data_IF_338811704977
#
_entry.id   IF_338811704977
#
_cell.length_a   1.000
_cell.length_b   1.000
_cell.length_c   1.000
_cell.angle_alpha   90.00
_cell.angle_beta   90.00
_cell.angle_gamma   90.00
#
_symmetry.space_group_name_H-M   'P 1'
#
loop_
_entity.id
_entity.type
_entity.pdbx_description
1 polymer ?
#
# COMPACT_ATOMS: atom_id res chain seq x y z
N UNK A 1 -11.29 5.97 24.19
CA UNK A 1 -9.96 4.91 22.84
C UNK A 1 -10.62 3.59 23.02
N UNK A 2 -11.23 2.81 22.29
CA UNK A 2 -11.46 1.15 22.38
C UNK A 2 -10.16 0.94 20.99
N UNK A 3 -9.63 -0.71 21.30
CA UNK A 3 -9.08 -0.88 20.26
C UNK A 3 -10.23 -2.22 19.33
N UNK A 4 -10.11 -2.34 18.04
CA UNK A 4 -10.56 -3.53 17.50
C UNK A 4 -10.45 -4.71 17.89
N UNK A 5 -11.30 -5.58 18.16
CA UNK A 5 -11.28 -6.73 18.42
C UNK A 5 -11.44 -8.08 17.62
N UNK A 6 -12.41 -7.67 16.72
CA UNK A 6 -12.90 -8.40 16.09
C UNK A 6 -14.27 -7.49 15.12
N UNK A 7 -13.70 -8.29 13.56
CA UNK A 7 -14.38 -7.31 12.70
C UNK A 7 -15.85 -8.21 11.98
N UNK A 8 -16.60 -7.86 11.78
CA UNK A 8 -17.95 -8.32 12.00
C UNK A 8 -18.39 -8.41 10.42
N UNK A 9 -18.17 -9.46 9.30
CA UNK A 9 -18.26 -9.39 8.02
C UNK A 9 -20.10 -9.78 7.76
N UNK A 10 -20.08 -9.42 6.41
CA UNK A 10 -21.49 -10.48 5.77
C UNK A 10 -21.23 -11.08 5.29
N UNK A 11 -22.20 -12.02 4.59
CA UNK A 11 -22.10 -13.81 3.78
C UNK A 11 -21.59 -12.93 2.76
N UNK A 12 -21.47 -11.40 1.99
CA UNK A 12 -20.78 -11.23 1.39
C UNK A 12 -18.98 -10.96 1.12
N UNK A 13 -19.00 -11.13 2.50
CA UNK A 13 -17.38 -10.94 3.14
C UNK A 13 -17.13 -9.17 3.19
N UNK A 14 -18.17 -8.45 2.93
CA UNK A 14 -17.84 -6.90 3.42
C UNK A 14 -18.30 -6.82 4.59
N UNK A 15 -17.21 -6.02 5.21
CA UNK A 15 -17.56 -6.00 7.15
C UNK A 15 -18.30 -4.74 7.00
N UNK A 16 -19.13 -4.64 7.69
CA UNK A 16 -20.42 -3.55 7.73
C UNK A 16 -19.51 -3.40 9.57
N UNK A 17 -19.09 -4.18 10.72
CA UNK A 17 -19.33 -3.58 11.96
C UNK A 17 -17.88 -4.00 12.15
N UNK A 18 -17.41 -4.06 13.72
CA UNK A 18 -16.29 -4.30 14.54
C UNK A 18 -16.93 -4.01 15.89
N UNK A 19 -16.29 -5.25 16.85
CA UNK A 19 -16.40 -5.57 18.52
C UNK A 19 -15.15 -4.66 18.21
N UNK A 20 -15.09 -3.62 19.39
CA UNK A 20 -14.13 -3.09 20.32
C UNK A 20 -14.48 -3.07 21.99
N UNK A 21 -12.72 -3.50 21.70
CA UNK A 21 -12.10 -3.61 23.58
C UNK A 21 -12.04 -2.32 23.61
N UNK A 22 -12.67 -1.69 24.75
CA UNK A 22 -12.60 -0.50 25.59
C UNK A 22 -11.97 -0.82 27.00
N UNK A 23 -11.95 0.25 27.94
CA UNK A 23 -11.47 0.00 28.79
C UNK A 23 -12.83 -0.17 30.16
N UNK A 24 -14.51 0.03 29.48
CA UNK A 24 -15.53 -0.34 30.35
C UNK A 24 -15.90 -1.62 29.93
N UNK A 25 -15.24 -2.55 28.88
CA UNK A 25 -15.67 -3.88 28.13
C UNK A 25 -15.78 -3.38 26.56
N UNK A 26 -16.40 -4.53 26.21
CA UNK A 26 -16.66 -4.75 24.90
C UNK A 26 -17.99 -3.86 24.32
N UNK A 27 -17.91 -3.45 23.18
CA UNK A 27 -19.33 -3.03 22.32
C UNK A 27 -19.00 -2.93 21.14
N UNK A 28 -20.10 -3.76 20.27
CA UNK A 28 -20.48 -3.62 19.11
C UNK A 28 -20.73 -2.10 18.48
N UNK A 29 -20.30 -1.99 17.31
CA UNK A 29 -20.86 -0.39 16.14
C UNK A 29 -20.17 -0.95 14.78
N UNK A 30 -20.84 -0.31 14.16
CA UNK A 30 -21.00 -0.21 12.61
C UNK A 30 -19.79 0.44 12.17
N UNK A 31 -19.20 0.19 11.39
CA UNK A 31 -18.30 0.83 10.58
C UNK A 31 -18.12 2.29 10.47
N UNK A 32 -19.21 3.07 10.10
CA UNK A 32 -19.96 4.06 10.07
C UNK A 32 -19.93 5.01 11.40
N UNK A 33 -20.14 4.46 12.26
CA UNK A 33 -20.12 4.79 13.91
C UNK A 33 -18.62 4.94 14.52
N UNK A 34 -17.52 4.41 13.65
CA UNK A 34 -16.50 4.12 13.77
C UNK A 34 -15.57 5.48 13.49
N UNK A 35 -15.51 6.20 14.78
CA UNK A 35 -14.59 7.85 14.45
C UNK A 35 -12.83 7.10 14.31
N UNK A 36 -11.76 7.53 13.51
CA UNK A 36 -10.87 7.40 14.12
C UNK A 36 -10.08 7.91 15.29
N UNK A 37 -10.66 8.65 16.01
CA UNK A 37 -10.35 9.04 17.63
C UNK A 37 -10.96 8.31 18.36
N UNK A 38 -11.79 7.39 18.07
CA UNK A 38 -12.80 6.48 18.85
C UNK A 38 -11.50 4.96 19.48
N UNK A 39 -10.76 4.91 17.67
CA UNK A 39 -10.18 3.88 17.72
C UNK A 39 -8.83 3.76 17.71
N UNK A 40 -7.84 2.87 18.65
CA UNK A 40 -6.62 3.11 18.14
C UNK A 40 -6.12 1.71 17.58
N UNK A 41 -5.27 1.84 16.57
CA UNK A 41 -4.80 0.62 16.13
C UNK A 41 -3.78 -0.36 17.06
N UNK A 42 -4.35 -1.41 17.05
CA UNK A 42 -3.73 -2.78 17.92
C UNK A 42 -2.02 -2.55 17.34
N UNK A 43 -1.08 -2.40 18.31
CA UNK A 43 -0.23 -2.40 18.09
C UNK A 43 -0.07 -4.18 17.32
N UNK A 44 0.73 -4.36 16.12
CA UNK A 44 0.56 -5.35 15.38
C UNK A 44 1.79 -5.95 15.75
N UNK A 45 1.69 -7.22 16.57
CA UNK A 45 3.31 -8.29 16.94
C UNK A 45 4.15 -7.99 15.96
N UNK A 46 4.21 -7.40 14.68
CA UNK A 46 5.48 -7.09 14.01
C UNK A 46 5.86 -5.54 14.16
N UNK A 47 5.32 -5.00 15.00
CA UNK A 47 5.93 -4.05 16.14
C UNK A 47 6.56 -4.11 16.73
N UNK A 48 6.78 -5.66 17.69
CA UNK A 48 7.99 -6.20 18.17
C UNK A 48 9.30 -5.42 17.66
N UNK A 49 9.55 -4.38 18.21
CA UNK A 49 10.88 -3.28 17.73
C UNK A 49 11.65 -3.94 16.71
N UNK A 50 11.43 -3.66 15.55
CA UNK A 50 11.91 -3.98 14.52
C UNK A 50 13.31 -2.65 14.35
N UNK A 51 14.62 -3.60 15.06
CA UNK A 51 15.73 -2.90 16.09
C UNK A 51 15.97 -2.54 14.30
N UNK A 52 15.66 -1.06 13.85
CA UNK A 52 15.92 -0.78 12.12
C UNK A 52 17.53 -0.71 12.20
N UNK A 53 18.16 -1.69 11.55
CA UNK A 53 19.78 -1.76 11.19
C UNK A 53 20.19 -0.70 10.95
N UNK A 54 20.57 0.22 11.84
CA UNK A 54 21.63 0.97 11.40
C UNK A 54 22.43 0.94 10.91
N UNK A 55 23.04 0.39 9.92
CA UNK A 55 24.24 0.10 8.79
C UNK A 55 23.24 0.00 7.84
N UNK A 56 21.81 -0.31 7.38
CA UNK A 56 21.11 -0.28 6.04
C UNK A 56 21.73 0.56 4.95
N UNK A 57 22.04 -0.23 3.71
CA UNK A 57 22.33 0.85 3.33
C UNK A 57 21.06 2.04 2.88
N UNK A 58 21.21 2.92 2.16
CA UNK A 58 19.97 3.57 1.80
C UNK A 58 19.94 3.22 0.07
N UNK A 59 18.34 3.47 0.31
CA UNK A 59 17.40 2.93 -0.73
C UNK A 59 18.38 3.38 -2.08
N UNK A 60 18.52 2.43 -2.72
CA UNK A 60 18.61 2.53 -4.32
C UNK A 60 17.66 1.92 -4.99
N UNK A 61 17.09 2.68 -6.43
CA UNK A 61 15.97 2.29 -7.06
C UNK A 61 16.79 1.73 -8.03
N UNK A 62 16.45 0.20 -8.60
CA UNK A 62 17.11 -0.26 -9.03
C UNK A 62 16.99 0.05 -10.82
N UNK A 63 18.29 0.25 -11.19
CA UNK A 63 18.94 1.10 -12.61
C UNK A 63 17.95 0.31 -13.64
N UNK A 64 16.98 0.42 -14.27
CA UNK A 64 16.83 -0.28 -15.44
C UNK A 64 16.93 -0.14 -16.49
N UNK A 65 18.13 -0.91 -16.81
CA UNK A 65 19.18 -0.93 -17.78
C UNK A 65 18.47 -1.33 -19.45
N UNK A 66 17.98 -2.35 -18.91
CA UNK A 66 17.52 -2.87 -20.33
C UNK A 66 16.02 -1.85 -20.70
N UNK A 67 15.31 -1.77 -20.28
CA UNK A 67 14.31 -0.78 -20.26
C UNK A 67 14.16 0.40 -21.18
N UNK A 68 14.72 1.18 -20.82
CA UNK A 68 16.06 2.46 -21.11
C UNK A 68 16.22 2.51 -22.23
N UNK A 69 17.18 1.92 -22.42
CA UNK A 69 17.60 1.18 -23.65
C UNK A 69 17.00 0.94 -24.78
N UNK A 70 15.97 -0.30 -24.45
CA UNK A 70 15.22 -0.87 -25.56
C UNK A 70 14.36 0.65 -26.27
N UNK A 71 13.81 1.60 -24.88
CA UNK A 71 13.07 2.70 -25.61
C UNK A 71 13.97 3.75 -25.94
N UNK A 72 15.03 3.81 -26.01
CA UNK A 72 16.02 4.88 -26.73
C UNK A 72 15.64 4.32 -28.27
N UNK A 73 16.09 2.95 -28.39
CA UNK A 73 16.60 2.10 -29.51
C UNK A 73 15.47 2.52 -30.66
N UNK A 74 14.42 1.84 -29.88
CA UNK A 74 12.97 2.20 -30.47
C UNK A 74 12.44 3.81 -31.04
N UNK A 75 12.79 4.42 -30.11
CA UNK A 75 12.37 5.99 -30.93
C UNK A 75 13.71 6.78 -31.89
N UNK A 76 14.34 5.86 -31.79
CA UNK A 76 15.58 6.35 -32.76
C UNK A 76 14.99 5.68 -33.99
N UNK A 77 14.75 4.00 -33.82
CA UNK A 77 13.96 3.35 -35.37
C UNK A 77 12.62 3.97 -36.12
N UNK A 78 11.89 4.49 -35.01
CA UNK A 78 10.72 5.45 -35.74
C UNK A 78 11.35 6.60 -36.28
N UNK A 79 12.03 7.62 -35.84
CA UNK A 79 12.87 8.72 -36.65
C UNK A 79 13.16 8.45 -37.78
N UNK A 80 14.06 7.08 -38.36
CA UNK A 80 14.82 6.99 -39.40
C UNK A 80 13.79 6.80 -39.80
N UNK A 81 12.75 5.51 -39.74
CA UNK A 81 11.47 5.69 -40.53
C UNK A 81 10.61 6.79 -40.82
N UNK A 82 10.50 7.69 -40.41
CA UNK A 82 9.84 8.75 -40.07
C UNK A 82 10.40 9.29 -41.56
N UNK A 83 12.01 9.39 -41.54
CA UNK A 83 12.89 10.46 -42.58
C UNK A 83 12.65 9.41 -44.06
N UNK A 84 12.88 8.58 -43.62
CA UNK A 84 12.52 7.68 -45.26
C UNK A 84 11.29 7.10 -46.10
N UNK A 85 10.36 7.52 -44.95
CA UNK A 85 8.94 8.29 -45.28
C UNK A 85 8.56 8.74 -46.24
N UNK A 86 9.45 10.22 -45.89
CA UNK A 86 9.10 11.90 -46.13
C UNK A 86 10.00 12.01 -47.46
N UNK A 87 10.82 11.03 -48.00
CA UNK A 87 11.31 11.46 -48.89
C UNK A 87 11.20 10.34 -50.77
N UNK A 88 10.16 9.34 -50.31
CA UNK A 88 9.43 9.11 -51.29
C UNK A 88 7.70 9.82 -51.56
#
# INVERSE_FOLDING_TARGET
MGVVEKLIAGKDGVVRGAILKTGNGRKERSLQHLYPLEVASAPTKSQQSKVLNPKAKAFEPRKSRAAKTRASEKIGQIISDIADSKDN
#
